data_IF_057630381633
#
_entry.id   IF_057630381633
#
_cell.length_a   1.000
_cell.length_b   1.000
_cell.length_c   1.000
_cell.angle_alpha   90.00
_cell.angle_beta   90.00
_cell.angle_gamma   90.00
#
_symmetry.space_group_name_H-M   'P 1'
#
loop_
_entity.id
_entity.type
_entity.pdbx_description
1 polymer ?
#
# COMPACT_ATOMS: atom_id res chain seq x y z
N UNK A 1 -14.39 -4.42 -4.13
CA UNK A 1 -13.88 -2.97 -3.75
C UNK A 1 -12.47 -3.41 -4.18
N UNK A 2 -11.65 -2.25 -4.59
CA UNK A 2 -10.44 -2.35 -4.47
C UNK A 2 -9.32 -2.52 -3.63
N UNK A 3 -9.65 -1.94 -2.50
CA UNK A 3 -9.27 -2.44 -0.78
C UNK A 3 -9.54 -4.03 -1.26
N UNK A 4 -10.25 -5.05 -0.91
CA UNK A 4 -10.36 -6.18 -0.86
C UNK A 4 -10.10 -6.91 -2.56
N UNK A 5 -9.28 -6.44 -3.03
CA UNK A 5 -8.68 -6.73 -4.72
C UNK A 5 -7.18 -6.35 -3.83
N UNK A 6 -6.85 -5.60 -3.73
CA UNK A 6 -5.17 -5.20 -3.17
C UNK A 6 -4.96 -6.74 -1.80
N UNK A 7 -6.08 -6.69 -0.55
CA UNK A 7 -5.74 -7.15 0.00
C UNK A 7 -5.21 -8.92 -0.11
N UNK A 8 -6.01 -9.58 -1.14
CA UNK A 8 -5.44 -10.51 -1.80
C UNK A 8 -4.39 -10.65 -2.77
N UNK A 9 -3.43 -9.42 -3.09
CA UNK A 9 -2.42 -9.23 -4.02
C UNK A 9 -0.92 -10.15 -3.40
N UNK A 10 -0.80 -11.42 -3.75
CA UNK A 10 0.48 -12.14 -3.61
C UNK A 10 1.72 -11.52 -3.49
N UNK A 11 2.24 -10.56 -4.28
CA UNK A 11 3.04 -9.80 -4.88
C UNK A 11 3.09 -7.83 -4.38
N UNK A 12 3.16 -8.04 -3.28
CA UNK A 12 3.27 -6.72 -2.55
C UNK A 12 3.96 -5.97 -3.33
N UNK A 13 5.34 -6.21 -3.69
CA UNK A 13 6.28 -5.12 -4.07
C UNK A 13 6.24 -4.70 -5.66
N UNK A 14 6.07 -5.82 -6.42
CA UNK A 14 5.85 -5.92 -8.09
C UNK A 14 4.50 -5.02 -8.26
N UNK A 15 3.67 -5.44 -7.62
CA UNK A 15 2.52 -4.82 -8.02
C UNK A 15 2.31 -3.74 -6.99
N UNK A 16 2.29 -2.44 -6.96
CA UNK A 16 2.84 -1.43 -6.31
C UNK A 16 1.70 -1.01 -5.39
N UNK A 17 0.83 -1.87 -4.73
CA UNK A 17 -0.42 -1.22 -3.77
C UNK A 17 -0.25 -0.97 -2.74
N UNK A 18 1.06 -0.89 -1.97
CA UNK A 18 1.56 0.52 -1.40
C UNK A 18 1.27 1.97 -1.68
N UNK A 19 0.92 2.24 -2.72
CA UNK A 19 1.03 3.64 -3.21
C UNK A 19 -0.71 3.79 -3.21
N UNK A 20 -1.48 2.94 -3.00
CA UNK A 20 -3.12 3.31 -2.90
C UNK A 20 -3.08 3.70 -1.91
N UNK A 21 -4.08 4.85 -1.64
CA UNK A 21 -4.01 5.64 -0.18
C UNK A 21 -5.55 5.57 0.04
N UNK A 22 -6.06 6.15 0.63
CA UNK A 22 -8.08 6.10 0.84
C UNK A 22 -8.07 7.43 0.43
N UNK A 23 -9.20 7.68 -0.07
CA UNK A 23 -9.76 9.20 -0.59
C UNK A 23 -10.06 10.38 0.33
N UNK A 24 -9.58 10.26 1.32
CA UNK A 24 -9.55 11.14 1.98
C UNK A 24 -8.00 11.65 2.58
N UNK A 25 -7.06 11.18 1.60
CA UNK A 25 -6.02 11.57 1.91
C UNK A 25 -5.35 10.62 3.34
N UNK A 26 -5.49 9.90 3.85
CA UNK A 26 -4.69 8.83 4.69
C UNK A 26 -4.05 7.66 4.10
N UNK A 27 -2.78 7.16 5.17
CA UNK A 27 -2.35 6.52 3.88
C UNK A 27 -3.58 4.88 4.15
N UNK A 28 -4.60 4.53 4.47
CA UNK A 28 -4.95 3.26 4.70
C UNK A 28 -4.78 2.12 4.58
N UNK A 29 -5.28 1.16 4.75
CA UNK A 29 -4.59 -0.47 5.04
C UNK A 29 -3.65 -0.63 4.04
N UNK A 30 -2.87 -1.95 4.34
CA UNK A 30 -1.45 -2.64 3.30
C UNK A 30 -1.64 -3.84 4.43
N UNK A 31 -1.89 -5.19 3.70
CA UNK A 31 -1.74 -6.53 3.78
C UNK A 31 0.21 -6.93 4.49
N UNK A 32 0.76 -6.08 4.14
CA UNK A 32 2.21 -6.38 4.84
C UNK A 32 2.33 -5.52 6.02
N UNK A 33 1.30 -4.24 6.41
CA UNK A 33 1.71 -4.03 7.32
C UNK A 33 1.97 -2.08 7.43
N UNK A 34 1.54 -1.52 8.46
CA UNK A 34 1.49 -0.17 7.83
C UNK A 34 2.71 0.11 7.99
N UNK A 35 4.04 -0.12 8.70
CA UNK A 35 5.31 0.33 8.86
C UNK A 35 6.15 -0.13 7.46
N UNK A 36 5.35 -1.34 6.92
CA UNK A 36 6.33 -1.66 5.40
C UNK A 36 5.70 -0.82 4.66
N UNK A 37 4.36 -0.12 4.18
CA UNK A 37 3.89 0.36 3.33
C UNK A 37 4.67 2.28 3.91
N UNK A 38 4.62 2.67 4.96
CA UNK A 38 5.16 3.51 5.21
C UNK A 38 6.59 3.70 4.80
N UNK A 39 7.66 2.90 4.94
CA UNK A 39 9.16 2.34 4.77
C UNK A 39 9.09 2.48 3.33
N UNK A 40 8.51 1.43 2.40
CA UNK A 40 8.06 1.65 1.12
C UNK A 40 7.93 3.05 0.41
N UNK A 41 6.47 4.07 0.94
CA UNK A 41 6.29 4.99 0.35
C UNK A 41 7.73 6.20 0.65
N UNK A 42 8.44 6.37 1.77
CA UNK A 42 9.73 6.84 1.83
C UNK A 42 10.67 6.63 1.05
N UNK A 43 11.11 5.52 0.71
CA UNK A 43 12.41 4.59 -0.31
C UNK A 43 11.99 5.19 -1.74
N UNK A 44 10.78 5.56 -1.88
CA UNK A 44 9.95 5.80 -3.57
C UNK A 44 10.21 7.40 -3.60
N UNK A 45 10.42 8.16 -2.53
CA UNK A 45 10.39 9.80 -2.53
C UNK A 45 12.27 10.04 -2.80
N UNK A 46 12.20 10.81 -3.65
CA UNK A 46 13.45 11.63 -4.32
C UNK A 46 14.26 12.34 -3.11
#
# INVERSE_FOLDING_TARGET
SIGQALSRNPLLIVIPCHRVLSSDGSIGGFTGGLELKKFLLRLEKP
#
